data_IF_289081647998
#
_entry.id   IF_289081647998
#
_cell.length_a   1.000
_cell.length_b   1.000
_cell.length_c   1.000
_cell.angle_alpha   90.00
_cell.angle_beta   90.00
_cell.angle_gamma   90.00
#
_symmetry.space_group_name_H-M   'P 1'
#
loop_
_entity.id
_entity.type
_entity.pdbx_description
1 polymer ?
#
# COMPACT_ATOMS: atom_id res chain seq x y z
N UNK A 1 -4.06 19.13 12.58
CA UNK A 1 -5.15 18.18 13.44
C UNK A 1 -4.77 17.06 13.72
N UNK A 2 -5.23 16.43 15.13
CA UNK A 2 -4.81 15.27 15.88
C UNK A 2 -5.45 14.15 15.61
N UNK A 3 -4.72 13.48 14.72
CA UNK A 3 -5.11 12.30 14.45
C UNK A 3 -5.70 10.78 15.34
N UNK A 4 -5.12 10.91 16.56
CA UNK A 4 -5.58 10.34 17.52
C UNK A 4 -5.59 8.85 17.33
N UNK A 5 -4.02 8.83 17.21
CA UNK A 5 -3.04 7.44 16.82
C UNK A 5 -2.44 6.96 17.77
N UNK A 6 -1.96 8.11 18.57
CA UNK A 6 -0.91 7.63 19.46
C UNK A 6 -2.02 6.36 20.43
N UNK A 7 -0.69 5.21 20.66
CA UNK A 7 -1.03 3.58 21.28
C UNK A 7 -1.94 3.37 20.67
N UNK A 8 -2.20 3.14 19.34
CA UNK A 8 -2.54 2.18 18.33
C UNK A 8 -0.81 1.74 18.22
N UNK A 9 -1.00 0.24 17.60
CA UNK A 9 -0.53 -0.28 16.73
C UNK A 9 -0.31 -0.50 15.49
N UNK A 10 0.54 -0.10 14.09
CA UNK A 10 0.16 -0.15 13.10
C UNK A 10 1.59 -1.75 12.70
N UNK A 11 0.94 -2.11 11.79
CA UNK A 11 1.76 -3.15 10.96
C UNK A 11 1.34 -2.69 9.39
N UNK A 12 2.58 -2.37 8.52
CA UNK A 12 2.91 -1.34 7.22
C UNK A 12 3.51 -2.44 6.38
N UNK A 13 2.61 -3.41 5.75
CA UNK A 13 3.86 -4.56 4.59
C UNK A 13 4.01 -3.65 3.50
N UNK A 14 5.36 -4.12 2.86
CA UNK A 14 6.21 -3.73 2.26
C UNK A 14 6.42 -1.86 2.82
N UNK A 15 6.90 -1.69 3.63
CA UNK A 15 7.53 -0.18 4.11
C UNK A 15 9.10 -0.22 3.91
N UNK A 16 9.63 -1.13 3.52
CA UNK A 16 11.07 -0.47 3.30
C UNK A 16 11.88 0.96 2.02
N UNK A 17 10.67 0.91 1.98
CA UNK A 17 10.78 2.01 0.77
C UNK A 17 9.78 2.34 0.53
N UNK A 18 9.60 3.58 -0.07
CA UNK A 18 8.44 4.33 -1.41
C UNK A 18 7.31 4.58 -0.35
N UNK A 19 5.87 4.12 -1.24
CA UNK A 19 4.64 5.05 -0.47
C UNK A 19 4.59 3.83 0.75
N UNK A 20 4.80 2.90 1.27
CA UNK A 20 5.24 2.09 2.26
C UNK A 20 5.99 3.20 3.38
N UNK A 21 6.94 2.55 3.24
CA UNK A 21 7.70 3.77 4.14
C UNK A 21 7.21 5.14 5.11
N UNK A 22 6.91 6.07 3.32
CA UNK A 22 6.17 7.40 3.85
C UNK A 22 4.53 7.14 4.85
N UNK A 23 3.98 5.86 4.42
CA UNK A 23 3.16 5.82 5.68
C UNK A 23 3.75 5.36 6.68
N UNK A 24 4.70 4.27 6.94
CA UNK A 24 5.06 4.05 7.90
C UNK A 24 5.53 5.59 9.23
N UNK A 25 6.27 5.98 8.70
CA UNK A 25 7.22 7.16 9.01
C UNK A 25 5.68 8.39 9.50
N UNK A 26 4.82 8.17 8.27
CA UNK A 26 3.17 9.10 9.00
C UNK A 26 2.32 8.31 10.00
N UNK A 27 2.28 7.64 10.16
CA UNK A 27 1.41 6.92 11.33
C UNK A 27 2.84 6.78 12.57
N UNK A 28 3.78 6.71 12.61
CA UNK A 28 4.76 7.00 13.80
C UNK A 28 4.54 8.11 14.17
N UNK A 29 4.65 9.40 13.23
CA UNK A 29 5.10 11.01 13.53
C UNK A 29 3.59 11.02 14.63
N UNK A 30 2.46 10.56 13.91
CA UNK A 30 1.14 11.13 14.51
C UNK A 30 1.23 9.99 16.05
N UNK A 31 2.16 9.19 16.53
CA UNK A 31 2.34 8.79 17.66
C UNK A 31 1.65 6.78 17.68
N UNK A 32 1.66 6.64 16.52
CA UNK A 32 1.21 4.91 16.25
C UNK A 32 3.11 4.36 16.59
N UNK A 33 3.16 2.99 17.27
CA UNK A 33 3.96 2.05 17.03
C UNK A 33 3.94 1.51 16.00
N UNK A 34 4.92 1.51 15.02
CA UNK A 34 4.91 0.73 13.63
C UNK A 34 5.99 -0.17 13.68
N UNK A 35 5.26 -1.52 12.82
CA UNK A 35 5.96 -2.49 12.23
C UNK A 35 6.26 -2.30 10.73
N UNK A 36 7.24 -2.16 10.51
CA UNK A 36 7.98 -1.82 9.55
C UNK A 36 8.85 -3.55 8.54
N UNK A 37 7.81 -3.56 7.30
CA UNK A 37 7.83 -4.33 6.80
C UNK A 37 8.57 -4.81 5.64
N UNK A 38 9.41 -5.53 5.02
CA UNK A 38 9.85 -6.30 3.49
C UNK A 38 11.16 -6.98 3.50
N UNK A 39 11.24 -7.73 2.73
CA UNK A 39 12.47 -9.24 2.72
C UNK A 39 13.73 -8.59 3.26
N UNK A 40 14.30 -7.54 2.80
CA UNK A 40 15.40 -6.96 3.05
C UNK A 40 15.68 -6.33 4.47
N UNK A 41 16.60 -7.12 4.79
CA UNK A 41 16.75 -6.83 6.20
C UNK A 41 17.24 -5.58 6.67
N UNK A 42 18.29 -5.17 5.99
CA UNK A 42 19.12 -3.67 6.00
C UNK A 42 18.24 -2.17 5.82
N UNK A 43 17.57 -2.80 4.80
CA UNK A 43 16.02 -1.61 3.99
C UNK A 43 14.73 -1.72 5.32
N UNK A 44 14.63 -2.73 5.55
CA UNK A 44 13.81 -2.72 7.01
C UNK A 44 14.27 -1.89 8.45
N UNK A 45 15.80 -2.49 8.70
CA UNK A 45 16.08 -1.80 9.74
C UNK A 45 16.49 -0.78 9.56
N UNK A 46 16.88 0.01 8.66
CA UNK A 46 17.29 1.49 8.04
C UNK A 46 16.16 2.57 8.52
N UNK A 47 14.78 1.89 8.01
CA UNK A 47 13.62 2.90 7.77
C UNK A 47 13.62 3.25 9.18
N UNK A 48 13.32 1.68 9.72
CA UNK A 48 13.32 1.31 12.00
C UNK A 48 13.49 2.18 12.70
N UNK A 49 14.79 2.42 12.21
CA UNK A 49 15.87 2.93 13.11
C UNK A 49 15.63 4.70 12.75
N UNK A 50 15.39 4.78 11.66
CA UNK A 50 14.97 6.24 10.99
C UNK A 50 13.67 6.96 11.86
N UNK A 51 12.68 6.11 12.37
CA UNK A 51 11.57 6.79 12.55
C UNK A 51 11.96 6.72 13.96
N UNK A 52 12.98 5.61 14.58
CA UNK A 52 13.32 5.79 16.14
C UNK A 52 13.91 7.08 16.54
N UNK A 53 14.93 7.55 15.56
CA UNK A 53 15.61 8.34 15.55
C UNK A 53 14.68 10.04 15.56
N UNK A 54 13.86 10.22 14.41
CA UNK A 54 12.79 11.04 14.57
C UNK A 54 11.95 11.55 15.65
N UNK A 55 12.04 10.47 16.86
CA UNK A 55 11.00 10.18 18.04
C UNK A 55 10.10 9.03 18.25
N UNK A 56 9.78 8.60 16.87
CA UNK A 56 8.84 7.49 16.75
C UNK A 56 8.69 6.19 17.27
N UNK A 57 8.12 5.04 17.50
CA UNK A 57 8.16 4.02 17.91
C UNK A 57 7.86 2.74 16.47
N UNK A 58 9.12 2.63 16.37
CA UNK A 58 9.24 1.49 15.59
C UNK A 58 10.22 0.44 15.46
N UNK A 59 9.63 -1.11 15.15
CA UNK A 59 10.32 -2.51 15.00
C UNK A 59 10.34 -2.98 13.45
N UNK A 60 10.99 -4.06 13.42
CA UNK A 60 11.27 -4.05 11.48
C UNK A 60 10.99 -5.58 11.88
N UNK A 61 10.18 -6.42 10.79
CA UNK A 61 10.29 -7.52 10.80
C UNK A 61 10.35 -8.00 8.76
N UNK A 62 11.09 -9.28 8.93
CA UNK A 62 11.27 -9.60 7.49
C UNK A 62 9.80 -10.44 7.55
N UNK A 63 9.88 -10.97 5.99
CA UNK A 63 9.36 -11.91 5.45
C UNK A 63 9.12 -11.52 4.03
N UNK A 64 8.86 -12.84 3.38
CA UNK A 64 8.82 -12.74 1.88
C UNK A 64 7.16 -13.31 2.08
N UNK A 65 6.18 -11.80 1.38
CA UNK A 65 4.62 -12.71 1.48
C UNK A 65 4.31 -13.99 0.83
N UNK A 66 4.35 -14.05 -0.58
CA UNK A 66 4.31 -14.85 -1.70
C UNK A 66 4.40 -16.22 -0.50
N UNK A 67 5.20 -16.25 0.28
CA UNK A 67 5.42 -17.46 1.01
C UNK A 67 4.79 -17.91 1.92
N UNK A 68 3.73 -18.61 1.81
CA UNK A 68 2.72 -18.92 3.25
C UNK A 68 3.70 -19.22 4.91
N UNK A 69 4.36 -19.66 4.74
CA UNK A 69 5.26 -19.93 6.03
C UNK A 69 5.47 -18.59 6.47
N UNK A 70 6.60 -18.06 5.80
CA UNK A 70 7.28 -16.45 6.05
C UNK A 70 6.23 -15.45 6.70
N UNK A 71 4.62 -15.60 5.56
CA UNK A 71 3.33 -14.70 6.20
C UNK A 71 3.26 -14.95 7.45
N UNK A 72 2.92 -16.13 7.99
CA UNK A 72 2.84 -16.73 9.33
C UNK A 72 3.72 -16.47 10.69
N UNK A 73 4.84 -16.52 10.16
CA UNK A 73 6.32 -16.28 10.70
C UNK A 73 5.88 -14.09 11.14
N UNK A 74 5.93 -13.58 10.07
CA UNK A 74 6.01 -12.56 10.00
C UNK A 74 4.19 -11.88 11.57
N UNK A 75 3.26 -12.49 11.13
CA UNK A 75 1.91 -12.23 11.97
C UNK A 75 2.21 -12.63 13.12
N UNK A 76 3.03 -13.87 13.12
CA UNK A 76 3.30 -14.38 14.87
C UNK A 76 4.05 -13.54 15.60
N UNK A 77 5.42 -12.90 14.81
CA UNK A 77 5.85 -12.13 15.36
C UNK A 77 5.46 -10.18 15.30
N UNK A 78 4.67 -9.93 14.88
CA UNK A 78 3.76 -8.76 15.63
C UNK A 78 2.58 -8.84 16.16
N UNK A 79 2.37 -10.67 16.32
CA UNK A 79 1.51 -10.64 17.18
C UNK A 79 2.15 -10.82 19.03
N UNK A 80 3.57 -10.92 18.65
CA UNK A 80 4.63 -10.76 19.98
C UNK A 80 4.08 -10.31 21.17
N UNK A 81 4.48 -8.80 20.28
CA UNK A 81 4.43 -7.35 21.11
C UNK A 81 2.86 -6.57 21.33
N UNK A 82 1.68 -7.80 21.20
CA UNK A 82 0.58 -7.32 21.39
C UNK A 82 -0.21 -7.18 20.00
N UNK A 83 -1.63 -7.04 20.38
CA UNK A 83 -2.30 -7.04 19.32
C UNK A 83 -2.24 -5.81 18.28
N UNK A 84 -2.54 -5.77 16.81
CA UNK A 84 -2.33 -4.78 15.61
C UNK A 84 -3.88 -4.32 15.78
N UNK A 85 -3.88 -3.57 15.63
CA UNK A 85 -5.04 -2.14 15.54
C UNK A 85 -5.20 -1.97 14.12
N UNK A 86 -4.04 -1.56 13.51
CA UNK A 86 -4.31 -0.91 11.63
C UNK A 86 -3.21 -1.70 10.95
N UNK A 87 -3.80 -2.02 10.35
CA UNK A 87 -2.88 -3.15 9.09
C UNK A 87 -3.66 -2.26 7.81
N UNK A 88 -1.79 -1.51 7.44
CA UNK A 88 -1.65 -1.07 6.17
C UNK A 88 -1.11 -2.78 4.89
N UNK A 89 -2.59 -3.00 4.16
CA UNK A 89 -1.57 -3.68 2.63
C UNK A 89 -1.01 -2.89 2.16
N UNK A 90 0.12 -3.04 2.18
CA UNK A 90 0.97 -1.91 0.99
C UNK A 90 1.71 -2.84 -0.02
N UNK A 91 2.32 -3.80 0.55
CA UNK A 91 3.04 -4.78 0.05
C UNK A 91 2.16 -5.28 -1.75
N UNK A 92 2.72 -4.74 -2.51
CA UNK A 92 2.77 -5.31 -3.93
C UNK A 92 3.54 -5.46 -5.48
N UNK A 93 3.53 -6.53 -6.08
CA UNK A 93 4.00 -6.10 -7.19
C UNK A 93 3.85 -5.78 -8.59
N UNK A 94 4.54 -5.62 -9.68
CA UNK A 94 4.17 -5.71 -10.58
C UNK A 94 5.29 -5.85 -11.77
N UNK A 95 4.86 -6.44 -12.99
CA UNK A 95 5.84 -6.79 -14.11
C UNK A 95 5.05 -5.72 -14.89
N UNK A 96 6.15 -5.12 -15.93
CA UNK A 96 5.86 -4.80 -17.35
C UNK A 96 5.75 -5.98 -18.37
N UNK A 97 4.59 -6.35 -18.82
CA UNK A 97 4.08 -7.52 -19.24
C UNK A 97 3.16 -6.99 -19.88
N UNK A 98 2.52 -7.71 -21.22
CA UNK A 98 1.18 -7.56 -21.48
C UNK A 98 0.36 -8.77 -21.75
N UNK A 99 -0.40 -8.90 -22.53
CA UNK A 99 -1.40 -9.88 -22.79
C UNK A 99 -0.58 -11.01 -23.27
N UNK A 100 0.70 -10.62 -24.70
CA UNK A 100 1.32 -11.65 -25.20
C UNK A 100 2.26 -12.26 -24.66
N UNK A 101 2.79 -11.45 -23.22
CA UNK A 101 3.94 -12.16 -22.36
C UNK A 101 3.34 -12.75 -21.33
N UNK A 102 2.12 -12.25 -20.46
CA UNK A 102 1.74 -12.66 -19.50
C UNK A 102 1.48 -14.33 -19.41
N UNK A 103 2.58 -15.17 -19.12
CA UNK A 103 1.77 -16.47 -18.67
C UNK A 103 0.78 -16.62 -17.38
N UNK A 104 0.10 -17.67 -17.53
CA UNK A 104 -0.78 -17.91 -16.43
C UNK A 104 -0.42 -18.14 -15.11
N UNK A 105 1.08 -19.01 -15.37
CA UNK A 105 1.95 -19.13 -14.03
C UNK A 105 2.52 -18.14 -13.58
N UNK A 106 2.61 -16.61 -14.35
CA UNK A 106 2.61 -15.45 -14.00
C UNK A 106 1.87 -14.60 -13.06
N UNK A 107 0.76 -14.97 -13.53
CA UNK A 107 -0.65 -14.11 -12.83
C UNK A 107 -1.02 -14.74 -11.22
N UNK A 108 -0.67 -16.07 -11.91
CA UNK A 108 -0.68 -17.19 -10.38
C UNK A 108 0.41 -16.39 -9.28
N UNK A 109 1.91 -16.36 -9.49
CA UNK A 109 2.71 -15.65 -8.82
C UNK A 109 2.32 -14.45 -8.52
N UNK A 110 2.08 -13.39 -9.19
CA UNK A 110 1.70 -11.94 -8.69
C UNK A 110 0.37 -12.38 -7.44
N UNK A 111 -0.42 -12.93 -7.51
CA UNK A 111 -1.80 -12.98 -7.08
C UNK A 111 -1.09 -13.50 -5.78
N UNK A 112 -0.51 -14.77 -5.51
CA UNK A 112 0.26 -14.82 -3.94
C UNK A 112 0.40 -13.96 -3.49
N UNK A 113 1.25 -12.67 -4.19
CA UNK A 113 1.65 -11.37 -3.22
C UNK A 113 0.72 -10.53 -2.74
N UNK A 114 0.20 -10.51 -4.39
CA UNK A 114 -0.68 -9.33 -4.30
C UNK A 114 -2.02 -9.27 -3.68
N UNK A 115 -2.87 -10.59 -3.93
CA UNK A 115 -4.00 -10.76 -2.92
C UNK A 115 -4.14 -11.75 -1.71
N UNK A 116 -3.02 -12.96 -2.24
CA UNK A 116 -3.58 -14.83 -1.16
C UNK A 116 -2.44 -13.87 0.17
N UNK A 117 -1.52 -13.31 -0.06
CA UNK A 117 -0.40 -12.56 1.19
C UNK A 117 -1.90 -11.18 1.96
N UNK A 118 -2.32 -10.55 1.24
CA UNK A 118 -3.54 -9.57 1.89
C UNK A 118 -4.38 -10.65 2.75
N UNK A 119 -4.84 -11.34 2.35
CA UNK A 119 -5.99 -12.41 2.98
C UNK A 119 -5.45 -13.03 4.25
N UNK A 120 -4.17 -13.72 3.69
CA UNK A 120 -3.72 -14.23 5.08
C UNK A 120 -3.45 -13.26 6.33
N UNK A 121 -2.92 -11.98 6.13
CA UNK A 121 -2.44 -10.62 7.05
C UNK A 121 -3.78 -10.12 7.58
N UNK A 122 -4.99 -10.18 6.74
CA UNK A 122 -5.93 -9.64 7.07
C UNK A 122 -6.28 -11.32 8.45
N UNK A 123 -6.67 -12.28 8.01
CA UNK A 123 -7.16 -13.64 8.85
C UNK A 123 -6.29 -13.40 10.17
N UNK A 124 -5.05 -13.11 9.70
CA UNK A 124 -4.09 -13.38 11.35
C UNK A 124 -4.49 -12.04 11.69
N UNK A 125 -4.40 -11.28 11.52
CA UNK A 125 -4.70 -10.09 12.62
C UNK A 125 -6.67 -9.34 12.98
N UNK A 126 -6.64 -9.74 12.15
CA UNK A 126 -8.55 -9.52 12.43
C UNK A 126 -9.33 -10.52 13.94
N UNK A 127 -8.64 -11.42 14.21
CA UNK A 127 -9.26 -11.82 15.61
C UNK A 127 -8.63 -11.19 16.85
N UNK A 128 -7.52 -10.12 16.86
CA UNK A 128 -7.05 -9.43 18.12
C UNK A 128 -8.21 -7.86 17.76
N UNK A 129 -8.34 -7.38 16.13
CA UNK A 129 -8.96 -6.27 16.34
C UNK A 129 -10.34 -6.25 16.54
N UNK A 130 -11.25 -7.65 16.87
CA UNK A 130 -12.27 -7.80 16.81
C UNK A 130 -12.00 -8.33 18.95
N UNK A 131 -11.68 -8.63 19.16
CA UNK A 131 -11.12 -8.64 20.53
C UNK A 131 -11.40 -7.12 21.43
N UNK A 132 -10.36 -6.31 20.67
CA UNK A 132 -10.86 -4.92 20.59
C UNK A 132 -11.96 -3.94 20.57
N UNK A 133 -12.58 -4.88 19.67
CA UNK A 133 -13.78 -3.95 18.82
C UNK A 133 -13.74 -2.59 18.43
N UNK A 134 -12.42 -2.75 18.27
CA UNK A 134 -11.80 -1.83 17.06
C UNK A 134 -10.85 -2.27 16.36
N UNK A 135 -10.97 -1.34 14.27
CA UNK A 135 -9.58 -2.27 13.67
C UNK A 135 -10.08 -0.75 12.65
N UNK A 136 -8.78 -0.74 11.64
CA UNK A 136 -8.22 -0.15 10.49
C UNK A 136 -7.77 -1.17 9.72
N UNK A 137 -8.26 -1.66 8.64
CA UNK A 137 -7.67 -1.99 7.35
C UNK A 137 -7.67 -1.57 5.83
N UNK A 138 -6.74 -1.08 5.71
CA UNK A 138 -6.56 -0.14 4.73
C UNK A 138 -5.76 -1.04 3.34
N UNK A 139 -5.82 -1.03 2.15
CA UNK A 139 -5.71 -1.40 1.03
C UNK A 139 -4.68 -0.37 0.36
N UNK A 140 -3.77 -0.58 -0.18
CA UNK A 140 -2.86 0.13 -1.27
C UNK A 140 -3.51 -0.02 -2.63
N UNK A 141 -4.49 0.40 -3.20
CA UNK A 141 -4.92 0.27 -4.60
C UNK A 141 -3.72 0.62 -5.75
N UNK A 142 -4.75 1.14 -6.75
CA UNK A 142 -4.39 1.57 -7.43
C UNK A 142 -5.48 2.42 -8.85
N UNK A 143 -5.05 3.39 -9.17
CA UNK A 143 -6.25 3.97 -10.44
C UNK A 143 -6.31 2.51 -11.75
N UNK A 144 -5.57 2.09 -11.89
CA UNK A 144 -5.71 0.90 -13.01
C UNK A 144 -6.50 0.28 -12.40
N UNK A 145 -7.22 -0.37 -11.08
CA UNK A 145 -7.93 -1.30 -10.79
C UNK A 145 -9.34 -1.00 -11.36
N UNK A 146 -9.78 0.25 -11.68
CA UNK A 146 -10.75 0.76 -12.64
C UNK A 146 -11.07 1.62 -13.66
N UNK A 147 -9.70 1.76 -13.92
CA UNK A 147 -9.15 2.48 -15.15
C UNK A 147 -8.53 1.72 -16.12
N UNK A 148 -7.75 0.15 -16.31
CA UNK A 148 -6.91 -0.73 -16.62
C UNK A 148 -6.26 -0.49 -17.76
N UNK A 149 -4.52 -0.32 -18.18
CA UNK A 149 -4.21 0.29 -18.78
C UNK A 149 -3.99 -1.11 -20.25
N UNK A 150 -3.71 -0.84 -20.90
CA UNK A 150 -3.71 -2.17 -21.74
C UNK A 150 -2.48 -2.91 -21.63
N UNK A 151 -0.96 -2.59 -20.69
CA UNK A 151 -0.50 -3.18 -19.87
C UNK A 151 -0.51 -3.21 -18.68
N UNK A 152 0.27 -4.50 -18.37
CA UNK A 152 0.32 -4.75 -16.93
C UNK A 152 -1.25 -5.43 -16.69
N UNK A 153 -2.08 -6.48 -17.13
CA UNK A 153 -3.52 -7.14 -17.23
C UNK A 153 -3.42 -7.54 -16.27
N UNK A 154 -2.58 -8.63 -15.69
CA UNK A 154 -2.27 -9.04 -14.13
C UNK A 154 -2.66 -7.94 -12.81
N UNK A 155 -1.67 -7.28 -13.17
CA UNK A 155 -1.45 -6.42 -11.70
C UNK A 155 -2.46 -5.92 -11.56
N UNK A 156 -3.41 -4.99 -13.39
CA UNK A 156 -4.17 -4.10 -12.90
C UNK A 156 -5.99 -4.97 -11.95
N UNK A 157 -5.54 -6.19 -12.61
CA UNK A 157 -6.67 -7.08 -11.97
C UNK A 157 -6.77 -7.60 -10.74
N UNK A 158 -5.30 -7.90 -10.50
CA UNK A 158 -4.90 -7.94 -8.90
C UNK A 158 -5.35 -7.30 -8.09
N UNK A 159 -5.51 -6.05 -8.32
CA UNK A 159 -5.33 -4.61 -7.60
C UNK A 159 -6.98 -4.62 -7.72
N UNK A 160 -8.08 -4.85 -8.85
CA UNK A 160 -9.41 -4.77 -8.97
C UNK A 160 -10.33 -5.72 -7.65
N UNK A 161 -9.11 -7.03 -7.42
CA UNK A 161 -9.50 -7.70 -6.54
C UNK A 161 -9.43 -7.45 -5.52
N UNK A 162 -9.06 -6.34 -4.99
CA UNK A 162 -8.41 -6.03 -3.55
C UNK A 162 -10.25 -4.78 -3.51
N UNK A 163 -10.20 -4.37 -4.58
CA UNK A 163 -11.62 -2.82 -4.21
C UNK A 163 -12.81 -4.35 -4.13
N UNK A 164 -13.13 -5.34 -4.26
CA UNK A 164 -14.17 -6.26 -4.09
C UNK A 164 -13.52 -6.97 -2.95
N UNK A 165 -12.65 -7.06 -2.14
CA UNK A 165 -12.22 -7.69 -1.29
C UNK A 165 -12.54 -7.19 -0.09
N UNK A 166 -12.10 -5.20 -0.49
CA UNK A 166 -12.64 -4.11 0.48
C UNK A 166 -14.00 -4.14 0.95
N UNK A 167 -14.97 -4.16 -0.32
CA UNK A 167 -16.60 -3.84 0.00
C UNK A 167 -17.09 -5.23 0.57
N UNK A 168 -16.84 -6.42 0.44
CA UNK A 168 -17.00 -7.94 0.44
C UNK A 168 -16.81 -7.67 2.55
N UNK A 169 -15.37 -7.25 2.99
CA UNK A 169 -14.75 -7.57 3.84
C UNK A 169 -15.36 -6.07 4.93
N UNK A 170 -15.73 -5.01 4.56
CA UNK A 170 -16.34 -4.15 5.18
C UNK A 170 -18.03 -4.32 5.71
N UNK A 171 -18.76 -5.32 4.35
CA UNK A 171 -20.23 -5.60 5.00
C UNK A 171 -19.84 -7.06 6.10
N UNK A 172 -18.87 -7.51 5.86
CA UNK A 172 -18.82 -9.00 6.83
C UNK A 172 -18.51 -8.61 8.45
N UNK A 173 -17.78 -7.43 8.41
CA UNK A 173 -17.53 -6.93 9.54
C UNK A 173 -18.52 -6.06 10.50
N UNK A 174 -19.87 -6.00 9.70
CA UNK A 174 -21.18 -5.14 10.42
C UNK A 174 -20.69 -5.00 11.91
N UNK A 175 -20.82 -4.08 12.43
CA UNK A 175 -20.92 -3.71 13.73
C UNK A 175 -19.94 -4.13 14.78
N UNK A 176 -19.10 -4.22 13.99
CA UNK A 176 -17.43 -4.96 14.89
C UNK A 176 -16.78 -3.73 15.46
N UNK A 177 -16.77 -2.44 15.03
CA UNK A 177 -15.86 -1.07 15.03
C UNK A 177 -14.58 -1.30 14.20
N UNK A 178 -14.62 -2.34 13.27
CA UNK A 178 -13.18 -2.41 12.66
C UNK A 178 -14.14 -1.71 10.81
N UNK A 179 -13.08 -1.01 10.25
CA UNK A 179 -13.25 -0.54 8.98
C UNK A 179 -12.23 -0.86 7.93
N UNK A 180 -12.92 -1.39 6.73
CA UNK A 180 -11.77 -1.78 5.59
C UNK A 180 -12.10 -0.49 4.44
N UNK A 181 -10.85 0.12 4.05
CA UNK A 181 -11.44 0.73 2.94
C UNK A 181 -9.45 0.40 2.13
N UNK A 182 -9.87 0.73 0.58
CA UNK A 182 -8.86 0.96 -0.53
C UNK A 182 -8.58 2.91 -0.30
N UNK A 183 -7.26 2.59 -0.45
CA UNK A 183 -6.71 4.36 -0.91
C UNK A 183 -6.14 3.91 -2.36
N UNK A 184 -6.29 4.47 -3.28
CA UNK A 184 -6.01 4.20 -4.87
C UNK A 184 -5.30 5.15 -5.35
N UNK A 185 -3.69 5.33 -5.43
CA UNK A 185 -2.84 6.59 -5.70
C UNK A 185 -2.91 6.15 -7.52
N UNK A 186 -2.44 7.70 -7.98
CA UNK A 186 -2.07 7.69 -9.30
C UNK A 186 -0.44 6.93 -9.76
N UNK A 187 0.19 7.78 -10.39
CA UNK A 187 1.92 7.39 -10.41
C UNK A 187 2.20 8.63 -9.52
N UNK A 188 2.86 8.02 -8.54
CA UNK A 188 3.71 8.69 -7.49
C UNK A 188 5.11 8.39 -7.50
N UNK A 189 5.87 9.22 -7.06
CA UNK A 189 7.35 9.37 -7.77
C UNK A 189 7.94 8.82 -6.11
N UNK A 190 8.56 7.24 -6.93
CA UNK A 190 9.33 6.78 -5.57
C UNK A 190 10.32 6.29 -5.84
N UNK A 191 11.40 6.08 -5.47
CA UNK A 191 12.73 5.48 -5.99
C UNK A 191 12.18 4.19 -7.37
N UNK A 192 11.35 3.27 -7.02
CA UNK A 192 11.31 2.45 -7.79
C UNK A 192 10.75 2.85 -9.18
N UNK A 193 9.63 3.99 -8.78
CA UNK A 193 8.87 4.33 -9.77
C UNK A 193 9.76 5.46 -10.91
N UNK A 194 10.88 6.11 -9.97
CA UNK A 194 11.99 6.63 -11.29
C UNK A 194 12.71 5.96 -11.19
N UNK A 195 13.27 4.83 -11.23
CA UNK A 195 14.09 3.85 -12.07
C UNK A 195 13.10 3.14 -13.04
N UNK A 196 12.38 3.00 -12.54
CA UNK A 196 11.09 1.86 -14.00
C UNK A 196 10.76 3.20 -15.26
N UNK A 197 11.28 4.27 -14.90
CA UNK A 197 10.65 5.79 -16.18
C UNK A 197 12.47 5.95 -16.53
N UNK A 198 12.99 5.79 -16.05
CA UNK A 198 14.56 5.80 -16.62
C UNK A 198 14.85 5.19 -17.79
N UNK A 199 14.42 3.94 -17.63
CA UNK A 199 14.44 3.14 -18.43
C UNK A 199 13.75 3.10 -19.85
N UNK A 200 12.27 3.23 -19.41
CA UNK A 200 11.37 3.74 -20.24
C UNK A 200 11.59 5.14 -21.17
N UNK A 201 12.35 5.75 -20.69
CA UNK A 201 12.65 6.98 -20.97
C UNK A 201 13.65 6.93 -22.43
N UNK A 202 14.58 5.61 -21.76
CA UNK A 202 15.67 5.11 -23.22
C UNK A 202 14.76 4.78 -24.32
N UNK A 203 13.76 3.69 -23.83
CA UNK A 203 13.18 2.85 -24.98
C UNK A 203 12.11 4.28 -25.84
N UNK A 204 11.81 5.36 -24.94
CA UNK A 204 10.51 6.11 -25.78
C UNK A 204 11.43 7.81 -26.44
N UNK A 205 12.93 7.72 -26.33
CA UNK A 205 13.38 8.89 -26.95
C UNK A 205 12.76 10.18 -26.02
N UNK A 206 12.94 9.75 -24.73
CA UNK A 206 12.70 11.17 -23.90
C UNK A 206 14.35 11.76 -23.61
N UNK A 207 13.98 12.71 -22.85
CA UNK A 207 15.44 13.06 -22.39
C UNK A 207 15.55 12.52 -20.89
N UNK A 208 17.07 12.33 -20.44
CA UNK A 208 17.24 11.14 -19.14
C UNK A 208 16.98 12.03 -17.80
N UNK A 209 16.59 13.42 -17.69
CA UNK A 209 16.41 14.47 -17.05
C UNK A 209 15.20 14.09 -16.18
N UNK A 210 15.17 13.99 -15.04
CA UNK A 210 13.68 13.94 -14.51
C UNK A 210 12.58 14.57 -14.87
N UNK A 211 12.79 15.91 -15.06
CA UNK A 211 11.84 17.03 -15.21
C UNK A 211 11.13 16.74 -16.71
N UNK A 212 12.23 16.13 -17.88
CA UNK A 212 11.81 15.77 -19.13
C UNK A 212 11.12 14.32 -18.94
N UNK A 213 11.52 13.61 -17.75
CA UNK A 213 10.84 12.04 -18.21
C UNK A 213 9.63 12.42 -17.25
N UNK A 214 8.99 13.03 -16.27
CA UNK A 214 8.05 13.72 -15.45
C UNK A 214 7.05 14.15 -16.82
N UNK A 215 7.55 14.83 -17.59
CA UNK A 215 6.91 16.05 -18.72
C UNK A 215 6.40 14.71 -19.44
N UNK A 216 7.16 13.49 -20.01
CA UNK A 216 6.66 12.48 -20.89
C UNK A 216 5.75 11.44 -20.53
N UNK A 217 5.77 11.40 -18.95
CA UNK A 217 4.32 10.44 -18.09
C UNK A 217 3.39 11.05 -18.59
N UNK A 218 3.61 12.68 -18.08
CA UNK A 218 2.35 13.57 -18.31
C UNK A 218 1.81 13.47 -19.58
N UNK A 219 2.56 14.04 -20.50
CA UNK A 219 2.20 13.89 -22.03
C UNK A 219 1.82 12.20 -22.73
N UNK A 220 2.06 11.08 -22.27
CA UNK A 220 1.84 9.59 -23.23
C UNK A 220 1.54 8.94 -22.04
N UNK A 221 1.82 8.97 -20.63
CA UNK A 221 1.49 7.55 -20.42
C UNK A 221 -0.33 8.13 -19.23
N UNK A 222 -0.12 9.08 -19.06
CA UNK A 222 -1.04 9.52 -17.86
C UNK A 222 -0.96 10.56 -17.20
N UNK A 223 -2.19 11.44 -18.38
CA UNK A 223 -2.28 13.06 -18.14
C UNK A 223 -3.40 13.14 -16.83
N UNK A 224 -2.87 14.10 -15.92
CA UNK A 224 -3.96 14.33 -14.83
C UNK A 224 -4.17 15.92 -14.72
N UNK A 225 -5.77 16.22 -13.91
CA UNK A 225 -5.95 17.70 -13.95
C UNK A 225 -4.75 18.25 -12.96
N UNK A 226 -4.34 17.32 -11.80
CA UNK A 226 -3.11 17.95 -10.92
C UNK A 226 -1.65 18.71 -11.66
N UNK A 227 -1.52 18.58 -12.97
CA UNK A 227 -0.39 18.33 -13.97
C UNK A 227 0.84 17.83 -13.12
N UNK A 228 0.69 17.17 -12.59
CA UNK A 228 1.86 16.37 -11.85
C UNK A 228 2.07 15.02 -11.14
N UNK A 229 2.93 14.07 -10.89
CA UNK A 229 3.08 12.90 -10.46
C UNK A 229 2.64 13.51 -8.83
N UNK A 230 2.02 12.72 -8.11
CA UNK A 230 1.76 12.11 -6.54
C UNK A 230 3.65 12.16 -5.83
N UNK A 231 3.32 12.35 -4.62
CA UNK A 231 4.40 12.12 -3.29
C UNK A 231 3.75 10.99 -2.72
N UNK A 232 5.04 10.32 -2.09
CA UNK A 232 4.76 9.37 -1.45
C UNK A 232 3.70 9.80 0.06
N UNK A 233 4.53 11.11 0.43
CA UNK A 233 3.99 11.69 1.72
C UNK A 233 2.43 12.28 1.30
N UNK A 234 1.59 12.33 0.44
CA UNK A 234 0.38 12.62 0.37
C UNK A 234 -0.59 11.51 0.17
N UNK A 235 0.25 10.38 -0.22
CA UNK A 235 -0.74 9.18 0.00
C UNK A 235 -0.37 8.64 1.62
N UNK A 236 0.36 8.77 2.40
CA UNK A 236 0.80 8.69 3.46
C UNK A 236 0.10 9.16 4.42
N UNK A 237 -0.55 10.94 4.27
CA UNK A 237 -1.26 11.70 4.84
C UNK A 237 -2.85 10.98 4.94
N UNK A 238 -3.22 10.55 3.70
CA UNK A 238 -4.50 10.02 3.09
C UNK A 238 -4.68 9.06 4.22
N UNK A 239 -3.85 7.93 3.87
CA UNK A 239 -3.81 6.45 4.64
C UNK A 239 -4.07 6.85 6.65
N UNK A 240 -3.09 8.10 6.79
CA UNK A 240 -2.98 7.90 8.34
C UNK A 240 -4.76 8.36 8.48
N UNK A 241 -5.38 9.54 7.94
CA UNK A 241 -6.33 10.20 7.91
C UNK A 241 -6.97 8.81 7.97
N UNK A 242 -7.60 7.78 7.21
CA UNK A 242 -8.32 6.42 6.97
C UNK A 242 -7.79 5.21 8.07
N UNK A 243 -6.92 5.61 8.35
CA UNK A 243 -6.51 4.62 10.00
C UNK A 243 -6.85 5.22 10.86
N UNK A 244 -7.18 6.37 11.04
CA UNK A 244 -7.69 7.23 12.36
C UNK A 244 -8.92 7.22 12.89
N UNK A 245 -9.31 7.02 14.23
CA UNK A 245 -10.92 7.42 14.76
C UNK A 245 -11.69 8.34 13.80
N UNK A 246 -11.20 9.04 13.77
CA UNK A 246 -11.63 10.36 12.98
C UNK A 246 -12.78 9.68 11.46
N UNK A 247 -12.27 8.80 10.88
CA UNK A 247 -12.74 7.87 9.75
C UNK A 247 -13.67 6.81 10.16
N UNK A 248 -14.06 7.37 11.00
CA UNK A 248 -14.91 5.92 11.45
C UNK A 248 -15.89 5.52 10.85
N UNK A 249 -16.38 6.41 9.85
CA UNK A 249 -17.38 6.67 9.41
C UNK A 249 -17.51 6.46 7.50
N UNK A 250 -16.20 6.01 6.93
CA UNK A 250 -15.72 5.98 5.96
C UNK A 250 -15.89 4.33 5.99
N UNK A 251 -16.23 3.44 5.56
CA UNK A 251 -15.82 2.11 5.25
C UNK A 251 -16.54 1.30 3.93
N UNK A 252 -15.54 0.65 3.25
CA UNK A 252 -16.25 -0.12 1.99
C UNK A 252 -15.79 0.69 0.99
N UNK A 253 -14.72 1.57 1.36
CA UNK A 253 -14.90 3.11 0.05
C UNK A 253 -13.63 2.64 -0.85
N UNK A 254 -13.46 3.38 -1.57
CA UNK A 254 -12.03 3.33 -2.78
C UNK A 254 -11.85 4.55 -2.70
N UNK A 255 -10.73 4.98 -1.75
CA UNK A 255 -10.75 6.40 -2.05
C UNK A 255 -9.36 6.91 -3.12
N UNK A 256 -9.72 7.34 -3.79
CA UNK A 256 -8.38 8.10 -4.92
C UNK A 256 -7.89 9.19 -4.62
N UNK A 257 -6.47 8.91 -4.88
CA UNK A 257 -5.55 10.08 -4.59
C UNK A 257 -4.32 10.02 -5.71
N UNK A 258 -4.81 10.71 -7.09
CA UNK A 258 -4.42 10.70 -8.29
C UNK A 258 -4.68 11.33 -9.23
N UNK A 259 -4.43 12.80 -8.54
CA UNK A 259 -4.27 14.37 -9.53
C UNK A 259 -5.61 14.37 -10.80
N UNK A 260 -7.10 13.14 -10.01
CA UNK A 260 -7.96 13.64 -11.53
C UNK A 260 -7.43 12.50 -12.35
N UNK A 261 -6.33 11.58 -12.74
CA UNK A 261 -6.32 10.87 -13.87
C UNK A 261 -7.00 9.87 -14.40
N UNK A 262 -7.93 9.20 -12.73
CA UNK A 262 -9.13 8.27 -13.35
C UNK A 262 -10.40 9.04 -13.81
N UNK A 263 -11.35 8.79 -14.84
CA UNK A 263 -11.80 9.48 -15.43
C UNK A 263 -13.73 8.72 -14.70
N UNK A 264 -13.21 7.95 -14.28
CA UNK A 264 -14.61 7.16 -13.80
C UNK A 264 -15.21 8.25 -11.87
N UNK A 265 -16.22 7.79 -11.76
CA UNK A 265 -16.95 8.40 -10.55
C UNK A 265 -16.92 7.42 -9.52
#
# INVERSE_FOLDING_TARGET
MDLQLKGHRAIVTGSSAGIGEAIARRLAAEGAAVIVHGRRAHAVSAVAEAISADGGQAEGLTADLADPGDCARLISGALAGGGIDILVNNAGVFANRGWDDAAPEDWLALYATNVAAVVRCIQGFLPAMRAAGWGRIVQIGTGEAVNPFPVMPDYAASKAALLNLTASLAKYLDRTGITVNTVSPGIVVTPGVREFYRLEAGRRGWAQDWPAIQAGILAEVLDNPAGRLGRPEEVADLVAFVASPLAGYINGANLRIDGGSTAVV
#
